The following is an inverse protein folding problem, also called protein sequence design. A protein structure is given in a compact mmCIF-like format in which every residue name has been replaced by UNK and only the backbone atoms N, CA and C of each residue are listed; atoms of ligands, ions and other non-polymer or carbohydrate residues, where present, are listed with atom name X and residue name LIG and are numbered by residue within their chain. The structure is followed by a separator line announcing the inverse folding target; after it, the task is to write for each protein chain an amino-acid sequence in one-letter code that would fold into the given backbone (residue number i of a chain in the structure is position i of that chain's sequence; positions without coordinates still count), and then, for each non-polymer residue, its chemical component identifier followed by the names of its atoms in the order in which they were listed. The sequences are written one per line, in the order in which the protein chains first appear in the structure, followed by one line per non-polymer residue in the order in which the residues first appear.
data_IF_371571186579
#
_entry.id   IF_371571186579
#
_cell.length_a   1.000
_cell.length_b   1.000
_cell.length_c   1.000
_cell.angle_alpha   90.00
_cell.angle_beta   90.00
_cell.angle_gamma   90.00
#
_symmetry.space_group_name_H-M   'P 1'
#
loop_
_entity.id
_entity.type
_entity.pdbx_description
1 polymer ?
#
# COMPACT_ATOMS: atom_id res chain seq x y z
N UNK A 1 -27.69 6.66 -7.02
CA UNK A 1 -26.51 5.62 -5.96
C UNK A 1 -27.44 5.94 -4.69
N UNK A 2 -27.51 5.11 -3.68
CA UNK A 2 -27.76 5.36 -2.12
C UNK A 2 -26.64 6.19 -1.53
N UNK A 3 -27.25 7.11 -0.67
CA UNK A 3 -26.47 8.24 0.65
C UNK A 3 -25.27 7.39 0.69
N UNK A 4 -25.22 6.07 1.17
CA UNK A 4 -24.16 4.95 1.73
C UNK A 4 -22.94 5.00 0.34
N UNK A 5 -23.25 5.42 -0.52
CA UNK A 5 -22.25 4.63 -1.47
C UNK A 5 -21.35 5.94 -1.83
N UNK A 6 -22.05 7.11 -2.08
CA UNK A 6 -21.60 8.70 -1.91
C UNK A 6 -20.45 8.97 -0.63
N UNK A 7 -20.96 8.12 0.70
CA UNK A 7 -20.68 8.62 1.75
C UNK A 7 -18.94 7.41 1.57
N UNK A 8 -18.89 6.43 1.34
CA UNK A 8 -17.64 5.61 1.30
C UNK A 8 -16.99 6.04 -0.51
N UNK A 9 -17.24 6.65 -0.72
CA UNK A 9 -16.58 7.29 -2.04
C UNK A 9 -15.94 8.45 -1.61
N UNK A 10 -16.81 9.60 -1.30
CA UNK A 10 -16.04 10.15 -0.29
C UNK A 10 -14.91 10.28 0.52
N UNK A 11 -14.98 9.39 1.63
CA UNK A 11 -14.31 8.78 2.70
C UNK A 11 -12.84 8.16 2.03
N UNK A 12 -13.09 7.41 1.02
CA UNK A 12 -11.88 6.26 0.63
C UNK A 12 -11.36 7.56 -0.34
N UNK A 13 -11.05 8.65 -0.74
CA UNK A 13 -11.04 9.62 -1.39
C UNK A 13 -10.45 10.50 -0.46
N UNK A 14 -10.96 11.05 0.21
CA UNK A 14 -10.37 11.50 1.58
C UNK A 14 -9.17 10.67 2.38
N UNK A 15 -9.39 9.54 2.56
CA UNK A 15 -7.81 9.12 2.75
C UNK A 15 -6.82 8.92 2.20
N UNK A 16 -7.54 8.55 0.33
CA UNK A 16 -6.22 8.54 -0.25
C UNK A 16 -5.50 9.79 -0.44
N UNK A 17 -6.55 11.27 0.03
CA UNK A 17 -5.45 12.61 -0.26
C UNK A 17 -4.70 12.76 1.42
N UNK A 18 -4.92 12.17 2.26
CA UNK A 18 -4.30 12.25 3.45
C UNK A 18 -3.41 11.50 3.32
N UNK A 19 -3.43 9.88 2.80
CA UNK A 19 -1.86 9.77 2.62
C UNK A 19 -1.05 10.12 1.44
N UNK A 20 -1.80 11.02 0.32
CA UNK A 20 -0.67 11.47 -0.66
C UNK A 20 0.17 12.29 -0.09
N UNK A 21 -0.52 13.18 0.88
CA UNK A 21 -0.15 14.74 1.72
C UNK A 21 1.17 13.96 2.91
N UNK A 22 0.84 12.66 3.26
CA UNK A 22 1.60 12.30 4.48
C UNK A 22 3.20 11.83 3.62
N UNK A 23 2.79 10.84 2.02
CA UNK A 23 4.06 10.58 1.74
C UNK A 23 5.06 11.63 1.20
N UNK A 24 4.30 12.16 0.81
CA UNK A 24 5.15 14.13 -0.06
C UNK A 24 5.65 14.64 1.66
N UNK A 25 4.95 14.35 2.58
CA UNK A 25 5.45 15.35 3.69
C UNK A 25 6.63 14.30 4.21
N UNK A 26 6.55 12.99 4.08
CA UNK A 26 8.05 12.02 4.80
C UNK A 26 8.86 11.88 3.08
N UNK A 27 8.47 12.63 1.93
CA UNK A 27 9.96 12.52 0.92
C UNK A 27 10.27 13.54 1.38
N UNK A 28 9.69 14.70 1.80
CA UNK A 28 10.60 16.27 2.16
C UNK A 28 11.25 15.89 3.52
N UNK A 29 11.39 15.05 3.66
CA UNK A 29 12.07 14.68 5.58
C UNK A 29 13.76 15.05 5.14
N UNK A 30 14.37 15.23 6.42
CA UNK A 30 15.87 15.33 6.10
C UNK A 30 15.92 13.88 6.38
N UNK A 31 15.84 12.69 7.04
CA UNK A 31 16.25 11.26 6.56
C UNK A 31 15.38 10.64 4.60
N UNK A 32 14.35 11.22 4.57
CA UNK A 32 14.18 10.25 3.05
C UNK A 32 15.38 10.97 1.71
N UNK A 33 15.80 12.48 2.40
CA UNK A 33 16.82 13.11 1.16
C UNK A 33 18.14 12.11 1.94
N UNK A 34 18.72 12.03 2.72
CA UNK A 34 20.11 11.46 2.92
C UNK A 34 19.96 10.03 2.31
N UNK A 35 19.00 9.44 2.61
CA UNK A 35 18.93 8.32 1.84
C UNK A 35 18.65 8.09 0.53
N UNK A 36 18.02 8.58 -0.73
CA UNK A 36 18.24 9.14 -1.77
C UNK A 36 19.72 9.61 -2.25
N UNK A 37 20.40 10.52 -1.20
CA UNK A 37 21.39 10.87 -1.78
C UNK A 37 22.58 9.72 -1.74
N UNK A 38 22.36 8.29 -0.75
CA UNK A 38 23.39 6.93 -0.25
C UNK A 38 22.95 6.62 -1.19
N UNK A 39 21.70 6.76 -1.61
CA UNK A 39 21.14 5.55 -2.82
C UNK A 39 21.77 6.13 -4.58
N UNK A 40 21.99 7.35 -4.68
CA UNK A 40 22.46 7.82 -5.96
C UNK A 40 24.04 7.39 -5.54
N UNK A 41 24.81 7.37 -4.76
CA UNK A 41 26.43 7.15 -4.28
C UNK A 41 26.45 5.83 -4.37
N UNK A 42 25.88 5.13 -4.09
CA UNK A 42 26.10 3.35 -4.75
C UNK A 42 25.16 3.33 -6.01
N UNK A 43 24.43 3.98 -6.95
CA UNK A 43 24.22 3.34 -8.11
C UNK A 43 25.43 3.62 -8.76
N UNK A 44 26.49 4.93 -8.73
CA UNK A 44 27.77 4.70 -9.31
C UNK A 44 28.72 3.80 -9.18
N UNK A 45 28.15 2.80 -7.78
CA UNK A 45 29.43 1.65 -8.04
C UNK A 45 29.17 0.95 -9.68
N UNK A 46 30.66 0.09 -9.66
CA UNK A 46 30.36 -0.75 -10.85
C UNK A 46 29.51 -2.07 -10.65
N UNK A 47 28.91 -2.11 -11.46
CA UNK A 47 27.87 -3.49 -11.55
C UNK A 47 28.98 -4.48 -11.79
N UNK A 48 29.82 -4.73 -12.86
CA UNK A 48 30.98 -6.15 -12.84
C UNK A 48 32.03 -5.26 -12.79
N UNK A 49 32.66 -6.28 -11.56
CA UNK A 49 33.91 -5.98 -11.34
C UNK A 49 35.17 -6.36 -12.19
N UNK A 50 35.95 -6.00 -13.46
CA UNK A 50 37.16 -6.11 -14.70
C UNK A 50 37.90 -5.86 -14.24
N UNK A 51 38.23 -4.77 -13.41
CA UNK A 51 39.37 -3.89 -12.91
C UNK A 51 39.61 -3.92 -11.59
N UNK A 52 41.20 -3.40 -11.29
CA UNK A 52 42.01 -3.21 -10.13
C UNK A 52 41.37 -1.46 -9.36
N UNK A 53 40.86 -0.72 -10.57
CA UNK A 53 40.42 0.12 -9.74
C UNK A 53 38.63 0.02 -10.05
N UNK A 54 38.31 -1.03 -10.25
CA UNK A 54 37.18 -1.13 -9.85
C UNK A 54 36.47 -1.69 -8.40
N UNK A 55 37.79 -2.46 -8.23
CA UNK A 55 38.17 -3.65 -6.72
C UNK A 55 38.36 -2.27 -5.62
N UNK A 56 39.37 -1.22 -6.22
CA UNK A 56 39.38 0.37 -5.44
C UNK A 56 38.19 1.14 -4.97
N UNK A 57 37.04 1.18 -5.91
CA UNK A 57 35.87 2.01 -5.74
C UNK A 57 34.64 1.05 -4.97
N UNK A 58 34.65 0.13 -4.97
CA UNK A 58 33.88 -0.98 -4.27
C UNK A 58 34.20 -1.15 -3.13
N UNK A 59 35.14 -1.33 -2.53
CA UNK A 59 36.01 -1.04 -1.57
C UNK A 59 35.68 0.08 -0.54
N UNK A 60 35.67 1.53 -1.39
CA UNK A 60 35.55 2.50 -0.68
C UNK A 60 33.71 2.68 -0.22
N UNK A 61 33.01 1.99 -1.52
CA UNK A 61 31.34 1.77 -1.06
C UNK A 61 30.61 1.04 -0.44
N UNK A 62 31.51 -0.11 -0.18
CA UNK A 62 30.97 -1.19 0.96
C UNK A 62 30.71 -0.93 2.24
N UNK A 63 30.87 0.16 2.71
CA UNK A 63 30.39 0.38 4.09
C UNK A 63 29.33 0.96 4.29
N UNK A 64 29.27 1.85 3.36
CA UNK A 64 27.74 2.19 2.93
C UNK A 64 26.60 1.25 2.91
N UNK A 65 26.66 0.24 2.29
CA UNK A 65 25.59 -0.62 1.96
C UNK A 65 24.44 -1.31 2.90
N UNK A 66 25.32 -1.84 3.99
CA UNK A 66 24.53 -2.44 5.31
C UNK A 66 23.96 -0.75 6.10
N UNK A 67 24.02 0.11 6.03
CA UNK A 67 23.23 1.38 6.48
C UNK A 67 22.28 1.62 5.92
N UNK A 68 22.38 1.77 4.44
CA UNK A 68 21.81 1.89 3.10
C UNK A 68 20.30 0.95 3.53
N UNK A 69 20.68 -0.46 3.38
CA UNK A 69 19.64 -1.25 3.73
C UNK A 69 19.00 -0.96 4.93
N UNK A 70 19.05 -1.03 6.30
CA UNK A 70 18.79 -0.15 7.47
C UNK A 70 17.79 0.90 6.98
N UNK A 71 18.47 1.68 6.34
CA UNK A 71 17.45 2.85 6.08
C UNK A 71 16.42 2.53 4.67
N UNK A 72 16.43 1.61 3.72
CA UNK A 72 15.58 1.43 3.22
C UNK A 72 14.60 0.64 3.58
N UNK A 73 15.22 -0.16 4.37
CA UNK A 73 14.02 -1.05 5.27
C UNK A 73 13.16 -0.28 6.14
N UNK A 74 13.79 0.51 6.34
CA UNK A 74 12.92 1.76 7.30
C UNK A 74 11.63 2.54 6.75
N UNK A 75 12.43 2.62 5.67
CA UNK A 75 11.09 3.64 4.30
C UNK A 75 10.41 2.65 4.15
N UNK A 76 10.23 1.63 4.05
CA UNK A 76 9.62 0.29 3.09
C UNK A 76 8.65 0.30 4.51
N UNK A 77 8.82 0.56 5.51
CA UNK A 77 8.10 -0.07 6.81
C UNK A 77 7.47 1.13 7.34
N UNK A 78 7.51 2.05 6.82
CA UNK A 78 6.99 3.51 7.28
C UNK A 78 5.73 3.37 6.29
N UNK A 79 5.99 3.25 4.63
CA UNK A 79 4.96 2.96 3.65
C UNK A 79 4.31 1.88 4.10
N UNK A 80 4.52 0.93 4.39
CA UNK A 80 3.32 -0.57 4.73
C UNK A 80 2.59 0.10 5.98
N UNK A 81 3.14 0.67 6.97
CA UNK A 81 2.30 1.24 8.51
C UNK A 81 1.23 2.12 7.82
N UNK A 82 2.10 2.94 6.77
CA UNK A 82 0.77 4.07 6.45
C UNK A 82 -0.06 3.76 5.58
N UNK A 83 0.13 2.33 4.26
CA UNK A 83 -1.03 1.64 3.88
C UNK A 83 -1.88 1.26 5.10
N UNK A 84 -0.90 -0.17 6.13
CA UNK A 84 -2.41 -0.79 7.01
C UNK A 84 -3.08 -0.19 7.33
N UNK A 85 -2.44 1.15 8.16
CA UNK A 85 -2.89 2.45 8.95
C UNK A 85 -4.62 2.67 7.29
N UNK A 86 -4.60 3.25 6.13
CA UNK A 86 -5.52 3.15 5.38
C UNK A 86 -6.23 2.09 5.10
N UNK A 87 -5.73 0.92 5.20
CA UNK A 87 -6.36 -0.19 5.00
C UNK A 87 -7.36 -0.57 6.20
N UNK A 88 -6.81 -0.14 7.76
CA UNK A 88 -7.46 -0.90 8.50
C UNK A 88 -9.03 0.15 8.77
N UNK A 89 -8.71 1.64 8.08
CA UNK A 89 -9.68 2.48 8.50
C UNK A 89 -11.06 2.50 7.49
N UNK A 90 -10.48 2.00 6.33
CA UNK A 90 -11.36 1.57 5.55
C UNK A 90 -12.59 0.57 5.64
N UNK A 91 -12.01 -0.72 6.15
CA UNK A 91 -12.53 -1.65 6.99
C UNK A 91 -13.51 -1.36 7.86
N UNK A 92 -12.94 -1.08 9.00
CA UNK A 92 -13.62 0.15 9.99
C UNK A 92 -14.87 0.80 9.51
N UNK A 93 -14.48 1.72 9.33
CA UNK A 93 -14.88 2.49 7.91
C UNK A 93 -16.57 1.60 7.37
N UNK A 94 -16.14 0.91 7.21
CA UNK A 94 -16.85 -0.39 6.27
C UNK A 94 -18.30 -0.85 7.06
N UNK A 95 -17.69 -2.04 8.21
CA UNK A 95 -18.01 -2.18 9.25
C UNK A 95 -19.25 -1.47 9.86
N UNK A 96 -18.51 -0.11 10.25
CA UNK A 96 -19.47 1.16 10.92
C UNK A 96 -20.48 1.25 9.92
N UNK A 97 -20.87 1.64 8.45
CA UNK A 97 -21.70 1.89 7.55
C UNK A 97 -22.51 0.70 7.33
N UNK A 98 -22.15 -0.35 7.24
CA UNK A 98 -22.91 -1.44 7.74
C UNK A 98 -23.65 -2.05 9.07
N UNK A 99 -22.78 -2.23 10.08
CA UNK A 99 -23.72 -1.60 11.08
C UNK A 99 -24.96 -0.58 11.69
N UNK A 100 -24.50 0.23 10.75
CA UNK A 100 -26.16 1.60 10.79
C UNK A 100 -27.06 1.14 9.72
N UNK A 101 -26.43 0.70 8.87
CA UNK A 101 -27.43 0.74 8.12
C UNK A 101 -28.02 -0.81 8.09
N UNK A 102 -28.00 -1.52 8.50
CA UNK A 102 -27.76 -3.10 8.31
C UNK A 102 -27.65 -4.09 7.47
N UNK A 103 -26.77 -3.48 6.48
CA UNK A 103 -26.80 -4.07 5.11
C UNK A 103 -25.13 -4.70 5.14
N UNK A 104 -25.09 -5.94 6.54
CA UNK A 104 -23.99 -6.87 6.21
C UNK A 104 -23.39 -7.61 5.13
N UNK A 105 -24.20 -7.32 3.62
CA UNK A 105 -24.84 -8.73 3.10
C UNK A 105 -24.88 -7.74 1.97
N UNK A 106 -24.33 -8.31 0.42
CA UNK A 106 -24.08 -7.72 -0.47
C UNK A 106 -24.81 -8.95 -1.93
N UNK A 107 -25.77 -8.80 -1.91
CA UNK A 107 -26.24 -9.83 -3.38
C UNK A 107 -25.56 -9.43 -4.59
N UNK A 108 -25.21 -11.18 -5.34
CA UNK A 108 -24.64 -10.53 -6.49
C UNK A 108 -24.96 -11.99 -7.02
N UNK A 109 -24.92 -11.53 -8.88
CA UNK A 109 -25.44 -12.54 -9.78
C UNK A 109 -24.10 -13.48 -9.62
N UNK A 110 -22.91 -12.69 -9.88
CA UNK A 110 -21.79 -13.82 -9.49
C UNK A 110 -21.25 -14.27 -8.23
N UNK A 111 -20.81 -15.25 -7.85
CA UNK A 111 -20.21 -16.05 -6.79
C UNK A 111 -18.69 -15.58 -6.78
N UNK A 112 -18.25 -15.16 -5.88
CA UNK A 112 -16.78 -15.50 -5.18
C UNK A 112 -16.20 -16.71 -4.68
N UNK A 113 -15.45 -17.42 -5.58
CA UNK A 113 -15.08 -18.71 -4.60
C UNK A 113 -14.42 -18.76 -3.37
N UNK A 114 -15.18 -19.56 -2.42
CA UNK A 114 -14.46 -19.51 -1.22
C UNK A 114 -15.35 -18.05 0.02
N UNK A 115 -16.10 -17.22 -0.54
CA UNK A 115 -15.96 -16.08 -0.27
C UNK A 115 -17.81 -15.62 -0.47
N UNK A 116 -18.16 -16.32 -1.15
CA UNK A 116 -19.54 -16.39 -1.24
C UNK A 116 -20.14 -17.40 -0.71
N UNK A 117 -21.97 -16.71 -0.09
CA UNK A 117 -22.54 -18.16 0.20
C UNK A 117 -23.76 -18.16 -0.78
N UNK A 118 -24.21 -19.41 -1.63
CA UNK A 118 -24.87 -19.35 -2.57
C UNK A 118 -26.38 -19.07 -1.46
N UNK A 119 -27.67 -18.14 -1.78
CA UNK A 119 -28.84 -18.73 -1.58
C UNK A 119 -29.99 -18.89 -2.37
N UNK A 120 -30.44 -20.11 -2.42
CA UNK A 120 -31.10 -20.67 -3.25
C UNK A 120 -32.37 -20.45 -3.17
N UNK A 121 -32.95 -19.03 -2.64
CA UNK A 121 -34.54 -18.47 -2.12
C UNK A 121 -34.14 -17.65 -3.13
N UNK A 122 -33.11 -16.45 -3.22
CA UNK A 122 -33.01 -15.12 -4.03
C UNK A 122 -32.58 -15.54 -5.51
N UNK A 123 -31.90 -17.12 -5.60
CA UNK A 123 -31.08 -17.31 -6.81
C UNK A 123 -30.26 -16.82 -7.04
N UNK A 124 -29.57 -15.85 -5.77
CA UNK A 124 -28.14 -14.81 -5.73
C UNK A 124 -26.94 -15.49 -5.12
N UNK A 125 -25.54 -14.64 -5.20
CA UNK A 125 -24.87 -15.07 -4.19
C UNK A 125 -24.49 -14.17 -2.65
N UNK A 126 -24.49 -14.42 -1.86
CA UNK A 126 -24.81 -13.72 -0.45
C UNK A 126 -23.50 -13.48 -0.51
N UNK A 127 -22.52 -12.06 -0.34
CA UNK A 127 -21.13 -11.76 -0.07
C UNK A 127 -21.15 -11.18 1.21
N UNK A 128 -20.49 -10.72 2.09
CA UNK A 128 -19.90 -10.09 3.17
C UNK A 128 -19.43 -8.91 2.56
N UNK A 129 -20.12 -7.80 2.98
CA UNK A 129 -19.69 -6.47 2.29
C UNK A 129 -17.76 -6.05 2.77
N UNK A 130 -17.48 -6.71 4.28
CA UNK A 130 -15.72 -6.55 4.32
C UNK A 130 -15.25 -7.35 3.02
N UNK A 131 -15.29 -8.52 2.61
CA UNK A 131 -14.96 -9.27 1.05
C UNK A 131 -15.05 -8.48 0.35
N UNK A 132 -15.73 -7.45 -0.28
CA UNK A 132 -15.57 -6.32 -1.21
C UNK A 132 -14.74 -5.29 -1.27
N UNK A 133 -14.44 -4.61 0.12
CA UNK A 133 -13.89 -3.51 0.38
C UNK A 133 -12.61 -4.43 0.78
N UNK A 134 -12.12 -5.37 0.89
CA UNK A 134 -10.99 -6.33 0.52
C UNK A 134 -10.37 -6.40 -0.52
N UNK A 135 -11.62 -6.82 -1.48
CA UNK A 135 -10.76 -6.86 -2.69
C UNK A 135 -10.50 -5.51 -3.96
N UNK A 136 -11.39 -4.72 -3.44
CA UNK A 136 -11.32 -3.43 -3.34
C UNK A 136 -10.14 -2.61 -2.98
N UNK A 137 -9.32 -2.61 -1.92
CA UNK A 137 -8.74 -2.13 -1.25
C UNK A 137 -7.05 -3.06 -2.25
N UNK A 138 -7.43 -4.30 -2.24
CA UNK A 138 -6.41 -5.24 -3.10
C UNK A 138 -5.76 -4.52 -4.27
N UNK A 139 -7.00 -3.91 -4.89
CA UNK A 139 -6.69 -3.12 -6.30
C UNK A 139 -5.68 -1.82 -6.13
N UNK A 140 -6.08 -0.93 -4.93
CA UNK A 140 -4.88 -0.11 -4.29
C UNK A 140 -3.67 -0.19 -3.97
N UNK A 141 -3.49 -1.98 -3.20
CA UNK A 141 -2.25 -2.50 -2.66
C UNK A 141 -1.26 -2.13 -4.06
N UNK A 142 -1.40 -2.34 -5.17
CA UNK A 142 -0.94 -2.23 -6.24
C UNK A 142 0.03 -1.30 -6.83
N UNK A 143 -0.53 0.10 -6.14
CA UNK A 143 -0.41 1.42 -6.90
C UNK A 143 0.70 1.90 -5.30
N UNK A 144 0.15 1.70 -4.17
CA UNK A 144 1.16 1.00 -2.90
C UNK A 144 2.58 0.60 -3.47
N UNK A 145 2.78 -0.55 -3.97
CA UNK A 145 3.72 -1.70 -4.32
C UNK A 145 4.42 -0.26 -5.42
N UNK A 146 3.84 -0.12 -5.74
CA UNK A 146 4.56 0.49 -7.37
C UNK A 146 5.03 1.99 -6.65
N UNK A 147 4.83 2.98 -5.38
CA UNK A 147 5.29 3.55 -4.79
C UNK A 147 6.58 3.29 -3.91
N UNK A 148 5.97 2.46 -3.48
CA UNK A 148 7.14 1.45 -2.45
C UNK A 148 8.49 1.11 -3.29
N UNK A 149 8.56 1.26 -4.53
CA UNK A 149 9.13 0.74 -4.91
C UNK A 149 10.73 1.54 -5.76
N UNK A 150 11.17 1.85 -4.71
CA UNK A 150 12.27 2.63 -4.62
C UNK A 150 13.34 2.52 -5.96
N UNK A 151 12.63 2.65 -7.16
CA UNK A 151 13.19 2.74 -8.46
C UNK A 151 14.64 3.49 -8.61
#
# INVERSE_FOLDING_TARGET
MSMLVVLLVTYILFLLAVYVLLVRAFKGSRFYRQVLAMKQLLAKAPVDIKSKRDIRKYRKIRPYIKPLRKKLLVITLVHSALFLMVYASSLLMALFLSGIFETFYVESPIGIPLLSAFNPESGHFVIPVYVIVILALTGSLYVFMREARVE
#
